data_IF_244330430006
#
_entry.id   IF_244330430006
#
_cell.length_a   1.000
_cell.length_b   1.000
_cell.length_c   1.000
_cell.angle_alpha   90.00
_cell.angle_beta   90.00
_cell.angle_gamma   90.00
#
_symmetry.space_group_name_H-M   'P 1'
#
loop_
_entity.id
_entity.type
_entity.pdbx_description
1 polymer ?
#
# COMPACT_ATOMS: atom_id res chain seq x y z
N UNK A 1 -15.74 -28.98 5.28
CA UNK A 1 -14.43 -28.96 4.89
C UNK A 1 -14.01 -27.66 3.43
N UNK A 2 -13.90 -26.48 4.32
CA UNK A 2 -14.35 -25.17 3.59
C UNK A 2 -13.04 -25.10 3.27
N UNK A 3 -12.80 -25.05 1.48
CA UNK A 3 -11.58 -25.17 0.55
C UNK A 3 -11.31 -23.80 0.99
N UNK A 4 -10.07 -23.09 1.88
CA UNK A 4 -9.33 -22.13 2.41
C UNK A 4 -8.44 -22.20 1.18
N UNK A 5 -9.09 -22.03 -0.16
CA UNK A 5 -8.03 -21.27 -1.07
C UNK A 5 -7.34 -20.26 -0.54
N UNK A 6 -5.91 -20.18 -0.35
CA UNK A 6 -4.94 -19.50 0.75
C UNK A 6 -4.86 -18.49 -0.71
N UNK A 7 -5.27 -17.11 -0.22
CA UNK A 7 -4.87 -16.39 -1.41
C UNK A 7 -3.34 -15.86 -1.07
N UNK A 8 -2.66 -16.23 -2.06
CA UNK A 8 -1.04 -16.18 -2.08
C UNK A 8 -1.43 -14.81 -3.04
N UNK A 9 -0.62 -13.10 -2.28
CA UNK A 9 -0.09 -12.16 -3.07
C UNK A 9 0.89 -12.46 -3.47
N UNK A 10 1.37 -12.40 -5.18
CA UNK A 10 2.44 -12.12 -5.95
C UNK A 10 3.27 -10.69 -4.65
N UNK A 11 4.39 -10.24 -5.34
CA UNK A 11 5.32 -8.95 -5.02
C UNK A 11 4.64 -8.21 -5.85
N UNK A 12 3.92 -8.29 -6.42
CA UNK A 12 2.99 -6.87 -7.11
C UNK A 12 1.92 -6.78 -6.74
N UNK A 13 0.88 -8.27 -6.19
CA UNK A 13 -0.35 -7.48 -5.60
C UNK A 13 -0.19 -7.19 -4.03
N UNK A 14 1.26 -7.22 -3.63
CA UNK A 14 1.42 -6.84 -1.98
C UNK A 14 1.55 -5.52 -2.47
N UNK A 15 2.09 -4.86 -3.31
CA UNK A 15 2.73 -3.54 -3.26
C UNK A 15 1.09 -2.77 -3.29
N UNK A 16 0.33 -3.36 -4.46
CA UNK A 16 -0.88 -3.07 -4.66
C UNK A 16 -1.77 -2.87 -3.11
N UNK A 17 -1.70 -3.99 -2.30
CA UNK A 17 -2.23 -4.23 -1.37
C UNK A 17 -2.14 -3.23 -0.33
N UNK A 18 -1.26 -2.85 -0.26
CA UNK A 18 -0.66 -1.40 0.86
C UNK A 18 -1.07 -0.13 0.12
N UNK A 19 -0.89 0.09 -1.33
CA UNK A 19 -1.32 0.88 -1.42
C UNK A 19 -2.64 1.57 -1.41
N UNK A 20 -3.82 0.23 -1.92
CA UNK A 20 -4.96 -0.03 -1.08
C UNK A 20 -5.59 0.73 0.49
N UNK A 21 -4.60 -0.21 1.29
CA UNK A 21 -4.64 -0.23 2.24
C UNK A 21 -4.50 1.11 3.10
N UNK A 22 -3.74 1.86 2.03
CA UNK A 22 -3.35 3.70 2.92
C UNK A 22 -5.15 4.07 2.59
N UNK A 23 -4.79 4.17 0.77
CA UNK A 23 -6.61 5.10 0.77
C UNK A 23 -7.77 4.76 1.39
N UNK A 24 -8.11 3.13 1.80
CA UNK A 24 -8.77 2.69 2.24
C UNK A 24 -9.03 3.07 3.65
N UNK A 25 -8.06 3.42 4.49
CA UNK A 25 -7.59 3.40 6.01
C UNK A 25 -8.97 4.78 7.12
N UNK A 26 -9.00 5.27 6.19
CA UNK A 26 -10.42 6.43 6.73
C UNK A 26 -11.50 6.05 6.24
N UNK A 27 -11.84 5.19 5.54
CA UNK A 27 -13.56 4.53 5.17
C UNK A 27 -13.70 5.64 3.74
N UNK A 28 -12.98 6.77 3.36
CA UNK A 28 -13.21 7.47 2.33
C UNK A 28 -12.10 7.61 1.19
N UNK A 29 -12.02 6.40 -0.07
CA UNK A 29 -10.83 6.56 -0.55
C UNK A 29 -10.93 7.95 -1.28
N UNK A 30 -10.18 8.32 -1.59
CA UNK A 30 -10.13 10.26 -2.78
C UNK A 30 -10.05 9.54 -4.10
N UNK A 31 -10.45 10.03 -4.96
CA UNK A 31 -10.14 9.96 -6.77
C UNK A 31 -8.97 10.03 -6.77
N UNK A 32 -7.99 11.38 -6.21
CA UNK A 32 -6.22 11.72 -6.63
C UNK A 32 -5.85 10.29 -5.63
N UNK A 33 -6.18 9.45 -5.13
CA UNK A 33 -5.20 8.14 -4.43
C UNK A 33 -5.44 6.83 -5.37
N UNK A 34 -6.95 6.93 -5.87
CA UNK A 34 -7.08 5.94 -7.04
C UNK A 34 -5.92 6.45 -8.70
N UNK A 35 -6.25 7.94 -8.76
CA UNK A 35 -5.15 7.93 -9.45
C UNK A 35 -3.70 7.23 -9.46
N UNK A 36 -3.35 8.17 -8.02
CA UNK A 36 -1.88 7.69 -7.92
C UNK A 36 -1.70 6.26 -7.98
N UNK A 37 -2.49 5.24 -7.28
CA UNK A 37 -2.75 3.74 -7.70
C UNK A 37 -2.32 3.65 -8.78
N UNK A 38 -3.59 4.10 -9.70
CA UNK A 38 -3.50 3.55 -11.37
C UNK A 38 -1.99 3.77 -11.75
N UNK A 39 -1.83 4.98 -12.08
CA UNK A 39 -0.61 5.51 -12.22
C UNK A 39 0.71 4.81 -11.92
N UNK A 40 0.96 4.66 -10.78
CA UNK A 40 2.11 3.57 -10.33
C UNK A 40 2.28 2.83 -11.05
N UNK A 41 1.39 1.57 -11.26
CA UNK A 41 0.99 0.40 -11.54
C UNK A 41 1.29 0.52 -12.88
N UNK A 42 0.35 1.41 -13.42
CA UNK A 42 0.93 1.40 -15.02
C UNK A 42 2.16 1.92 -15.89
N UNK A 43 2.91 2.45 -14.47
CA UNK A 43 4.39 3.54 -15.08
C UNK A 43 5.47 2.79 -14.28
N UNK A 44 5.77 2.26 -13.48
CA UNK A 44 6.63 1.97 -12.92
C UNK A 44 7.22 0.81 -13.00
N UNK A 45 8.41 0.37 -13.17
CA UNK A 45 9.15 -0.78 -13.50
C UNK A 45 8.65 -2.11 -12.50
N UNK A 46 8.60 -1.97 -11.63
CA UNK A 46 8.31 -2.65 -10.29
C UNK A 46 6.75 -3.89 -10.89
N UNK A 47 6.10 -2.75 -11.74
CA UNK A 47 4.67 -3.30 -12.11
C UNK A 47 4.87 -4.15 -13.46
N UNK A 48 6.07 -3.81 -13.85
CA UNK A 48 6.20 -4.26 -15.43
C UNK A 48 5.30 -6.18 -15.24
N UNK A 49 4.36 -6.03 -16.47
CA UNK A 49 3.60 -7.36 -16.88
C UNK A 49 2.85 -7.82 -16.20
N UNK A 50 2.70 -6.51 -14.90
CA UNK A 50 1.11 -6.44 -14.26
C UNK A 50 -0.05 -6.85 -14.96
N UNK A 51 -0.97 -8.07 -14.34
CA UNK A 51 -1.82 -8.36 -14.82
C UNK A 51 -2.88 -7.39 -13.79
N UNK A 52 -3.91 -5.82 -14.31
CA UNK A 52 -4.65 -5.04 -14.11
C UNK A 52 -5.73 -5.39 -13.92
N UNK A 53 -6.30 -6.83 -14.16
CA UNK A 53 -7.64 -7.59 -13.83
C UNK A 53 -7.47 -7.72 -12.31
N UNK A 54 -6.09 -8.01 -11.54
CA UNK A 54 -5.92 -8.21 -10.46
C UNK A 54 -6.47 -7.16 -9.61
N UNK A 55 -6.42 -5.97 -10.19
CA UNK A 55 -6.21 -4.81 -9.00
C UNK A 55 -7.74 -4.83 -8.21
N UNK A 56 -8.81 -5.35 -9.17
CA UNK A 56 -10.03 -5.47 -8.37
C UNK A 56 -10.02 -6.51 -7.24
N UNK A 57 -8.85 -7.81 -7.26
CA UNK A 57 -9.03 -8.90 -6.15
C UNK A 57 -8.68 -8.39 -5.26
N UNK A 58 -7.66 -7.65 -5.51
CA UNK A 58 -6.40 -7.64 -3.92
C UNK A 58 -7.41 -5.91 -3.39
N UNK A 59 -7.79 -5.12 -4.49
CA UNK A 59 -8.77 -4.50 -3.89
C UNK A 59 -10.07 -4.96 -2.94
N UNK A 60 -10.96 -6.22 -3.34
CA UNK A 60 -11.61 -6.98 -2.52
C UNK A 60 -11.09 -7.44 -1.24
N UNK A 61 -9.91 -8.29 -1.86
CA UNK A 61 -9.54 -8.89 -0.16
C UNK A 61 -8.31 -7.88 1.08
N UNK A 62 -8.20 -6.53 0.49
CA UNK A 62 -8.18 -5.43 1.56
C UNK A 62 -8.86 -5.49 2.77
N UNK A 63 -10.74 -4.91 1.50
CA UNK A 63 -11.66 -4.09 2.15
C UNK A 63 -11.81 -5.48 2.61
N UNK A 64 -12.25 -6.70 2.49
CA UNK A 64 -12.66 -8.22 3.37
C UNK A 64 -11.53 -8.11 4.74
N UNK A 65 -10.11 -7.89 4.67
CA UNK A 65 -9.67 -7.98 5.88
C UNK A 65 -9.89 -7.06 6.82
N UNK A 66 -9.84 -5.80 5.93
CA UNK A 66 -10.67 -4.59 7.47
C UNK A 66 -11.79 -4.62 7.63
N UNK A 67 -13.06 -5.62 7.55
CA UNK A 67 -13.91 -5.88 7.97
C UNK A 67 -13.45 -6.46 9.23
N UNK A 68 -12.40 -7.43 9.53
CA UNK A 68 -11.78 -8.50 10.05
C UNK A 68 -11.13 -7.58 11.90
N UNK A 69 -11.43 -8.09 12.40
CA UNK A 69 -10.89 -7.54 13.98
C UNK A 69 -9.28 -7.27 13.88
N UNK A 70 -8.63 -8.93 13.47
CA UNK A 70 -7.25 -8.95 13.16
C UNK A 70 -7.04 -8.58 11.81
N UNK A 71 -7.46 -8.02 10.55
CA UNK A 71 -7.38 -7.82 9.95
C UNK A 71 -6.19 -7.04 9.21
N UNK A 72 -5.88 -6.08 9.32
CA UNK A 72 -4.37 -5.84 9.34
C UNK A 72 -3.42 -6.81 9.87
N UNK A 73 -3.40 -7.38 10.93
CA UNK A 73 -1.98 -8.16 11.17
C UNK A 73 -2.14 -9.51 10.19
N UNK A 74 -3.06 -9.78 9.93
CA UNK A 74 -3.42 -10.93 8.55
C UNK A 74 -3.33 -10.05 6.74
N UNK A 75 -3.28 -9.48 6.74
CA UNK A 75 -2.63 -7.99 5.56
C UNK A 75 -0.93 -7.82 5.60
N UNK A 76 -0.61 -7.55 6.77
CA UNK A 76 0.66 -8.01 7.14
C UNK A 76 1.38 -9.05 6.99
N UNK A 77 0.63 -10.30 7.45
CA UNK A 77 1.13 -11.81 7.04
C UNK A 77 1.26 -12.08 5.98
N UNK A 78 0.01 -11.52 4.85
CA UNK A 78 0.06 -11.71 3.41
C UNK A 78 1.28 -10.82 2.68
N UNK A 79 1.35 -10.02 3.09
CA UNK A 79 2.67 -8.81 2.53
C UNK A 79 4.04 -9.34 3.06
N UNK A 80 4.50 -9.54 3.73
CA UNK A 80 5.53 -10.59 5.01
C UNK A 80 5.96 -11.58 3.86
N UNK A 81 5.18 -12.54 3.67
CA UNK A 81 5.33 -13.57 2.84
C UNK A 81 5.19 -13.68 1.26
N UNK A 82 4.94 -12.45 0.31
CA UNK A 82 5.10 -11.92 -0.68
C UNK A 82 6.02 -11.19 -1.31
N UNK A 83 6.26 -10.17 -0.07
CA UNK A 83 7.10 -8.85 -0.56
C UNK A 83 8.86 -9.33 -0.05
N UNK A 84 9.52 -9.68 -0.87
CA UNK A 84 11.03 -9.67 -0.83
C UNK A 84 11.61 -8.18 -0.08
N UNK A 85 12.42 -8.71 0.66
CA UNK A 85 12.97 -7.10 1.44
C UNK A 85 13.81 -6.17 1.09
N UNK A 86 13.72 -6.64 -0.18
CA UNK A 86 14.83 -5.57 -1.01
C UNK A 86 13.50 -4.43 -1.52
N UNK A 87 12.56 -4.28 -1.60
CA UNK A 87 11.23 -4.10 -2.10
C UNK A 87 10.15 -3.63 -0.92
N UNK A 88 10.71 -3.41 0.18
CA UNK A 88 10.22 -3.08 1.33
C UNK A 88 10.13 -1.25 1.52
N UNK A 89 11.38 -0.60 0.83
CA UNK A 89 11.43 0.83 1.17
C UNK A 89 10.51 1.04 -0.72
N UNK A 90 10.60 -0.16 -1.61
CA UNK A 90 9.50 0.73 -2.42
C UNK A 90 8.44 0.81 -2.20
N UNK A 91 7.50 -0.53 -1.40
CA UNK A 91 6.00 -0.69 -0.34
C UNK A 91 6.03 0.52 0.23
N UNK A 92 6.85 1.06 0.45
CA UNK A 92 6.71 2.41 1.78
C UNK A 92 6.35 3.59 1.30
N UNK A 93 7.53 3.97 -0.15
CA UNK A 93 7.32 5.06 -0.77
C UNK A 93 6.62 5.24 -1.41
N UNK A 94 5.88 3.78 -2.04
CA UNK A 94 4.07 3.94 -2.97
C UNK A 94 3.05 4.63 -1.80
N UNK A 95 2.98 3.62 -0.73
CA UNK A 95 1.82 4.55 -0.09
C UNK A 95 2.30 5.67 0.84
N UNK A 96 3.18 6.46 0.80
CA UNK A 96 3.75 7.64 1.31
C UNK A 96 3.15 8.57 -0.01
N UNK A 97 3.50 7.92 -1.33
CA UNK A 97 2.75 8.68 -2.46
C UNK A 97 1.23 9.02 -2.60
N UNK A 98 0.72 7.81 -2.31
CA UNK A 98 -0.52 7.48 -2.21
C UNK A 98 -1.28 8.09 -1.48
N UNK A 99 -1.03 8.44 0.06
CA UNK A 99 -1.34 9.50 1.16
C UNK A 99 -1.46 11.02 0.62
N UNK A 100 -0.14 10.89 0.46
CA UNK A 100 0.07 12.36 -0.03
C UNK A 100 -0.55 12.98 -1.47
N UNK A 101 -1.14 12.40 -2.62
CA UNK A 101 -1.70 12.19 -3.44
C UNK A 101 -2.67 13.69 -3.54
N UNK A 102 -3.95 14.59 -2.45
CA UNK A 102 -4.11 15.28 -2.56
C UNK A 102 -3.41 16.50 -1.91
N UNK A 103 -2.20 16.35 -1.21
CA UNK A 103 -1.68 17.22 -0.38
C UNK A 103 -2.05 17.52 1.15
N UNK A 104 -2.89 16.40 1.32
CA UNK A 104 -3.80 16.09 2.84
C UNK A 104 -3.42 14.91 3.63
N UNK A 105 -2.85 14.58 4.88
CA UNK A 105 -2.61 13.25 5.18
C UNK A 105 -3.61 12.72 6.65
N UNK A 106 -4.84 12.15 6.70
CA UNK A 106 -5.78 12.05 7.39
C UNK A 106 -4.29 11.11 8.48
N UNK A 107 -5.12 11.32 9.85
CA UNK A 107 -4.76 10.81 10.88
C UNK A 107 -4.56 8.64 10.48
N UNK A 108 -6.07 8.43 10.08
CA UNK A 108 -5.82 7.03 10.40
C UNK A 108 -4.47 6.27 9.28
N UNK A 109 -4.53 7.56 7.97
CA UNK A 109 -3.46 7.32 7.02
C UNK A 109 -2.04 7.61 7.41
N UNK A 110 -1.69 7.99 8.44
CA UNK A 110 -0.51 8.23 8.97
C UNK A 110 -0.01 6.90 10.13
N UNK A 111 -1.24 6.65 10.83
CA UNK A 111 -1.15 5.36 12.03
C UNK A 111 -0.85 4.17 10.36
N UNK A 112 -1.85 4.29 9.68
CA UNK A 112 -1.00 2.95 9.28
C UNK A 112 0.10 2.81 8.15
N UNK A 113 0.99 4.57 7.66
CA UNK A 113 2.40 4.50 7.42
C UNK A 113 3.01 4.35 8.74
N UNK A 114 2.74 4.46 9.95
CA UNK A 114 3.56 4.09 11.04
C UNK A 114 3.36 2.21 11.71
N UNK A 115 2.73 1.69 11.23
CA UNK A 115 2.49 0.72 11.70
C UNK A 115 3.31 0.04 10.22
N UNK A 116 2.88 -0.03 8.89
CA UNK A 116 4.27 -0.12 7.69
C UNK A 116 5.67 0.04 7.91
N UNK A 117 6.40 1.01 8.53
CA UNK A 117 7.34 1.28 9.06
C UNK A 117 8.30 0.11 9.71
N UNK A 118 7.21 -0.28 10.59
CA UNK A 118 7.69 -0.89 11.96
C UNK A 118 7.54 -2.35 11.34
N UNK A 119 6.48 -2.98 10.61
CA UNK A 119 6.04 -4.21 10.01
C UNK A 119 7.18 -4.79 8.93
N UNK A 120 7.86 -3.88 8.68
CA UNK A 120 8.97 -3.20 6.87
C UNK A 120 10.10 -3.31 7.44
N UNK A 121 10.22 -3.19 8.58
CA UNK A 121 11.25 -3.35 9.25
C UNK A 121 12.13 -1.94 8.29
N UNK A 122 11.66 -0.74 8.28
CA UNK A 122 12.40 0.38 7.30
C UNK A 122 12.61 1.83 8.53
N UNK A 123 14.66 1.48 7.91
CA UNK A 123 15.06 2.22 8.77
C UNK A 123 14.73 3.70 8.94
N UNK A 124 15.03 4.64 10.34
CA UNK A 124 13.95 6.06 10.14
C UNK A 124 14.92 6.92 8.97
N UNK A 125 15.89 6.70 8.72
CA UNK A 125 16.66 7.54 7.94
C UNK A 125 16.01 7.58 6.74
N UNK A 126 15.87 6.35 6.48
CA UNK A 126 15.71 6.00 4.97
C UNK A 126 13.62 6.40 4.59
N UNK A 127 12.91 6.32 5.85
CA UNK A 127 11.84 6.42 6.20
C UNK A 127 11.58 7.99 6.26
N UNK A 128 12.18 8.79 6.39
CA UNK A 128 12.83 10.15 6.94
C UNK A 128 12.87 10.91 5.38
N UNK A 129 13.42 10.12 4.27
CA UNK A 129 14.24 10.75 3.25
C UNK A 129 13.05 10.24 1.82
N UNK A 130 11.72 9.25 2.28
CA UNK A 130 11.05 8.91 1.32
C UNK A 130 9.89 9.76 1.50
N UNK A 131 9.42 10.20 2.92
CA UNK A 131 8.12 10.92 3.50
C UNK A 131 8.76 12.40 3.09
N UNK A 132 10.31 13.01 3.08
CA UNK A 132 10.67 14.01 2.39
C UNK A 132 10.38 14.26 1.03
N UNK A 133 10.75 13.04 0.19
CA UNK A 133 10.74 12.66 -1.44
C UNK A 133 9.24 13.21 -1.43
N UNK A 134 8.31 12.03 -1.14
CA UNK A 134 6.56 12.53 -0.85
C UNK A 134 6.46 13.30 -1.23
N UNK A 135 6.62 14.70 0.14
CA UNK A 135 6.06 15.73 0.12
C UNK A 135 7.01 16.82 -0.81
N UNK A 136 7.60 16.84 -1.24
CA UNK A 136 8.46 17.50 -2.11
C UNK A 136 7.75 17.15 -3.87
N UNK A 137 7.47 16.01 -3.63
CA UNK A 137 6.63 15.89 -5.43
C UNK A 137 5.32 16.14 -5.32
N UNK A 138 4.45 16.12 -4.04
CA UNK A 138 2.98 16.80 -4.09
C UNK A 138 2.80 17.84 -3.46
N UNK A 139 3.90 18.88 -2.90
CA UNK A 139 3.91 20.48 -2.73
C UNK A 139 2.81 21.18 -4.32
N UNK A 140 1.41 21.49 -3.23
CA UNK A 140 1.17 22.81 -4.49
C UNK A 140 1.39 24.04 -4.35
N UNK A 141 1.18 25.18 -5.26
CA UNK A 141 1.34 26.54 -5.42
C UNK A 141 0.27 27.33 -4.87
#
# INVERSE_FOLDING_TARGET
MTNSTTFSLTPQDALVALMIAVSASDEDIRTAELVKINSAVNNLPVFAGYDLDRLNVVAQTVFDLFEQEDGLDALFGLVRDALPKRLHETAYALACDVAAADGSIAEAELRLLEEMRYELEIDRLHAAAIERGSRARHATL
#
